data_IF_758931298489
#
_entry.id   IF_758931298489
#
_cell.length_a   1.000
_cell.length_b   1.000
_cell.length_c   1.000
_cell.angle_alpha   90.00
_cell.angle_beta   90.00
_cell.angle_gamma   90.00
#
_symmetry.space_group_name_H-M   'P 1'
#
loop_
_entity.id
_entity.type
_entity.pdbx_description
1 polymer ?
#
# COMPACT_ATOMS: atom_id res chain seq x y z
N UNK A 1 14.01 -0.79 24.26
CA UNK A 1 12.82 -0.83 23.85
C UNK A 1 12.59 -0.51 22.64
N UNK A 2 13.23 -1.45 21.07
CA UNK A 2 13.47 -0.98 19.66
C UNK A 2 12.15 -1.94 19.19
N UNK A 3 10.76 -1.16 19.67
CA UNK A 3 9.59 -1.74 18.70
C UNK A 3 9.72 -1.62 16.67
N UNK A 4 10.85 -2.88 16.35
CA UNK A 4 10.98 -2.52 15.17
C UNK A 4 9.16 -3.30 14.60
N UNK A 5 8.60 -1.41 14.83
CA UNK A 5 7.26 -1.48 13.73
C UNK A 5 7.53 -2.11 12.25
N UNK A 6 6.79 -3.29 11.97
CA UNK A 6 7.07 -3.58 10.31
C UNK A 6 5.67 -2.96 9.90
N UNK A 7 6.48 -2.37 8.72
CA UNK A 7 4.92 -1.66 7.86
C UNK A 7 4.95 -2.35 6.67
N UNK A 8 4.01 -2.21 6.57
CA UNK A 8 3.21 -3.24 5.41
C UNK A 8 2.53 -2.08 4.78
N UNK A 9 2.70 -2.50 2.74
CA UNK A 9 1.46 -1.67 1.98
C UNK A 9 0.22 -3.20 1.49
N UNK A 10 -0.51 -2.53 1.10
CA UNK A 10 -1.62 -2.97 0.56
C UNK A 10 -2.17 -1.81 -0.86
N UNK A 11 -2.39 -2.57 -1.77
CA UNK A 11 -2.70 -2.22 -3.24
C UNK A 11 -3.99 -2.72 -3.20
N UNK A 12 -5.18 -1.64 -3.43
CA UNK A 12 -6.36 -2.36 -4.29
C UNK A 12 -6.72 -1.09 -5.61
N UNK A 13 -7.52 -1.88 -6.15
CA UNK A 13 -8.23 -1.51 -7.66
C UNK A 13 -9.33 -1.40 -7.62
N UNK A 14 -9.97 -0.86 -7.97
CA UNK A 14 -11.65 -0.79 -7.79
C UNK A 14 -11.95 -1.34 -6.89
N UNK A 15 -11.89 -1.36 -5.50
CA UNK A 15 -12.56 -2.01 -3.99
C UNK A 15 -11.71 -3.21 -4.03
N UNK A 16 -10.83 -3.34 -5.03
CA UNK A 16 -10.46 -5.40 -5.13
C UNK A 16 -8.93 -5.41 -4.87
N UNK A 17 -8.64 -6.16 -3.98
CA UNK A 17 -7.13 -6.30 -3.18
C UNK A 17 -6.55 -7.12 -4.01
N UNK A 18 -5.24 -6.73 -5.00
CA UNK A 18 -4.51 -7.47 -5.73
C UNK A 18 -3.50 -7.74 -4.90
N UNK A 19 -2.48 -6.96 -4.37
CA UNK A 19 -1.59 -6.89 -3.45
C UNK A 19 -1.52 -6.79 -1.54
N UNK A 20 -1.12 -7.09 -0.93
CA UNK A 20 -0.82 -6.99 0.70
C UNK A 20 0.05 -7.81 1.43
N UNK A 21 0.33 -7.12 2.39
CA UNK A 21 1.64 -7.34 2.91
C UNK A 21 2.81 -7.21 2.41
N UNK A 22 3.00 -6.04 1.65
CA UNK A 22 3.79 -5.66 1.03
C UNK A 22 4.89 -4.45 1.85
N UNK A 23 6.56 -5.35 1.82
CA UNK A 23 7.34 -4.06 2.24
C UNK A 23 7.66 -3.41 1.29
N UNK A 24 8.09 -1.76 2.16
CA UNK A 24 8.15 -0.26 1.15
C UNK A 24 8.97 -1.01 0.02
N UNK A 25 9.72 -1.27 -0.45
CA UNK A 25 10.55 -2.23 -1.49
C UNK A 25 10.17 -2.93 -2.80
N UNK A 26 8.84 -3.95 -2.08
CA UNK A 26 8.09 -4.53 -3.30
C UNK A 26 6.96 -3.26 -3.59
N UNK A 27 6.58 -2.83 -2.49
CA UNK A 27 5.26 -1.48 -2.66
C UNK A 27 5.80 -0.36 -4.02
N UNK A 28 7.84 0.09 -3.52
CA UNK A 28 7.89 0.77 -4.83
C UNK A 28 8.10 0.32 -6.31
N UNK A 29 8.67 -0.79 -6.24
CA UNK A 29 8.32 -1.44 -8.23
C UNK A 29 7.18 -1.71 -8.11
N UNK A 30 6.54 -2.23 -7.55
CA UNK A 30 4.70 -2.49 -7.95
C UNK A 30 4.50 -2.14 -8.45
N UNK A 31 4.26 -0.58 -6.95
CA UNK A 31 3.45 0.82 -7.63
C UNK A 31 4.30 1.25 -9.03
N UNK A 32 5.17 1.65 -8.94
CA UNK A 32 5.76 2.04 -9.90
C UNK A 32 5.47 1.58 -11.30
N UNK A 33 5.53 0.33 -11.28
CA UNK A 33 4.78 -0.73 -12.75
C UNK A 33 3.56 -0.49 -13.00
N UNK A 34 2.38 -0.81 -11.66
CA UNK A 34 1.19 -0.94 -11.79
C UNK A 34 0.66 0.77 -12.26
N UNK A 35 1.47 1.96 -11.61
CA UNK A 35 0.55 3.28 -12.02
C UNK A 35 1.11 3.30 -13.17
N UNK A 36 1.59 3.36 -13.65
CA UNK A 36 1.76 3.35 -15.65
C UNK A 36 1.21 2.48 -16.42
N UNK A 37 0.39 1.30 -15.75
CA UNK A 37 -0.77 0.49 -16.67
C UNK A 37 -2.30 0.90 -16.50
N UNK A 38 -2.26 1.18 -14.91
CA UNK A 38 -3.84 1.79 -15.09
C UNK A 38 -4.18 3.30 -14.06
N UNK A 39 -5.12 3.43 -14.97
CA UNK A 39 -5.64 4.47 -14.61
C UNK A 39 -5.26 5.04 -12.86
N UNK A 40 -5.25 6.20 -12.60
CA UNK A 40 -5.00 6.56 -11.18
C UNK A 40 -5.85 6.67 -10.59
N UNK A 41 -7.18 6.85 -11.43
CA UNK A 41 -8.20 7.61 -10.82
C UNK A 41 -9.00 5.77 -9.27
N UNK A 42 -8.65 4.59 -9.88
CA UNK A 42 -9.13 3.76 -9.42
C UNK A 42 -8.38 2.94 -8.36
N UNK A 43 -6.83 3.58 -8.70
CA UNK A 43 -6.04 2.90 -7.80
C UNK A 43 -5.38 2.97 -6.13
N UNK A 44 -5.96 2.48 -5.48
CA UNK A 44 -5.68 2.80 -4.03
C UNK A 44 -4.31 2.13 -2.99
N UNK A 45 -3.78 2.62 -2.08
CA UNK A 45 -3.31 1.79 -0.98
C UNK A 45 -3.12 2.18 0.63
N UNK A 46 -2.86 1.21 1.01
CA UNK A 46 -3.17 1.39 2.29
C UNK A 46 -1.38 1.38 3.40
N UNK A 47 -1.19 1.94 4.23
CA UNK A 47 0.16 2.00 4.49
C UNK A 47 -0.67 1.05 6.20
N UNK A 48 0.03 -0.46 6.71
CA UNK A 48 -0.16 -0.80 7.92
C UNK A 48 0.95 -0.86 8.89
N UNK A 49 1.18 -0.42 9.85
CA UNK A 49 2.32 -0.35 10.77
C UNK A 49 1.55 -0.77 11.88
N UNK A 50 2.34 -2.34 11.84
CA UNK A 50 2.07 -3.51 12.79
C UNK A 50 0.59 -3.73 13.00
N UNK A 51 -0.12 -3.93 13.97
CA UNK A 51 -1.47 -3.80 13.44
C UNK A 51 -2.40 -2.85 13.12
N UNK A 52 -1.73 -1.78 13.03
CA UNK A 52 -2.52 0.04 12.67
C UNK A 52 -2.60 -0.48 11.17
N UNK A 53 -3.70 0.07 10.50
CA UNK A 53 -3.76 0.09 9.02
C UNK A 53 -4.43 1.68 9.16
N UNK A 54 -3.13 2.54 8.46
CA UNK A 54 -3.51 3.73 8.73
C UNK A 54 -3.65 4.40 7.01
N UNK A 55 -5.12 4.67 7.21
CA UNK A 55 -5.79 5.08 5.68
C UNK A 55 -5.04 6.68 5.67
N UNK A 56 -4.46 7.52 5.20
CA UNK A 56 -3.97 8.42 4.86
C UNK A 56 -5.51 9.21 4.09
N UNK A 57 -6.61 9.73 4.75
CA UNK A 57 -7.78 9.81 4.60
C UNK A 57 -7.07 11.78 4.88
N UNK A 58 -6.47 12.50 3.27
CA UNK A 58 -6.20 13.83 3.29
C UNK A 58 -7.54 14.78 3.79
N UNK A 59 -7.01 15.38 4.54
CA UNK A 59 -7.47 16.51 5.26
C UNK A 59 -7.43 17.74 4.56
#
# INVERSE_FOLDING_TARGET
>A
MTSTTSVTFHIYLNDKCLFKNLNKEEFDIIWGRIYHSYFKEELTYTECVGDMCIEESSY
#
